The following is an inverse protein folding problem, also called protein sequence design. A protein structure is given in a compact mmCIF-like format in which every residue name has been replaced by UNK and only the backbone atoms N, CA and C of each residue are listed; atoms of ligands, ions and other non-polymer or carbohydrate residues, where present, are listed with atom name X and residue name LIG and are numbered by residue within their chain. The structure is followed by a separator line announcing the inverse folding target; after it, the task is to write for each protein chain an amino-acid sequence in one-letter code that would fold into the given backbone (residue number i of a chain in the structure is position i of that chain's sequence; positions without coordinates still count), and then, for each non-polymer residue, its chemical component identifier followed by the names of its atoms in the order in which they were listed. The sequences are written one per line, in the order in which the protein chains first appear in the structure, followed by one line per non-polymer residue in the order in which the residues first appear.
data_IF_646345439076
#
_entry.id   IF_646345439076
#
_cell.length_a   1.000
_cell.length_b   1.000
_cell.length_c   1.000
_cell.angle_alpha   90.00
_cell.angle_beta   90.00
_cell.angle_gamma   90.00
#
_symmetry.space_group_name_H-M   'P 1'
#
loop_
_entity.id
_entity.type
_entity.pdbx_description
1 polymer ?
#
# COMPACT_ATOMS: atom_id res chain seq x y z
N UNK A 1 27.23 -2.74 -23.31
CA UNK A 1 25.89 -2.19 -21.95
C UNK A 1 26.81 -1.37 -21.23
N UNK A 2 26.63 -0.12 -21.24
CA UNK A 2 27.04 1.08 -19.93
C UNK A 2 26.53 0.45 -18.67
N UNK A 3 27.27 0.07 -17.51
CA UNK A 3 27.01 -0.07 -16.68
C UNK A 3 25.73 0.34 -15.64
N UNK A 4 26.18 1.74 -15.89
CA UNK A 4 24.79 2.84 -15.54
C UNK A 4 23.49 2.19 -15.77
N UNK A 5 23.26 2.09 -17.14
CA UNK A 5 22.07 1.79 -17.64
C UNK A 5 21.94 0.43 -17.55
N UNK A 6 22.84 -0.70 -17.17
CA UNK A 6 22.25 -2.05 -16.65
C UNK A 6 21.97 -1.53 -15.26
N UNK A 7 22.40 -0.88 -14.33
CA UNK A 7 21.90 -0.60 -13.37
C UNK A 7 21.27 -0.54 -12.84
N UNK A 8 20.46 0.69 -13.45
CA UNK A 8 19.11 1.09 -13.76
C UNK A 8 18.54 0.12 -14.18
N UNK A 9 18.09 -0.48 -15.30
CA UNK A 9 17.44 -0.93 -15.62
C UNK A 9 16.95 -2.18 -14.91
N UNK A 10 17.55 -2.83 -14.76
CA UNK A 10 17.72 -3.80 -13.07
C UNK A 10 16.96 -3.22 -12.17
N UNK A 11 17.21 -2.08 -11.56
CA UNK A 11 16.30 -1.41 -10.21
C UNK A 11 15.09 -1.19 -10.95
N UNK A 12 14.88 -0.41 -11.83
CA UNK A 12 13.32 -0.55 -12.74
C UNK A 12 12.67 -1.56 -12.20
N UNK A 13 12.97 -2.61 -13.07
CA UNK A 13 12.13 -3.76 -13.33
C UNK A 13 12.51 -4.46 -11.78
N UNK A 14 13.16 -4.46 -10.71
CA UNK A 14 12.71 -4.49 -9.65
C UNK A 14 11.76 -4.10 -8.85
N UNK A 15 12.00 -2.77 -9.16
CA UNK A 15 10.44 -1.52 -8.93
C UNK A 15 9.32 -2.10 -9.49
N UNK A 16 8.94 -2.05 -11.02
CA UNK A 16 8.28 -2.17 -11.32
C UNK A 16 7.09 -3.75 -10.91
N UNK A 17 8.08 -4.49 -10.63
CA UNK A 17 7.62 -6.21 -9.94
C UNK A 17 6.99 -5.57 -9.13
N UNK A 18 7.60 -5.16 -7.82
CA UNK A 18 7.29 -4.64 -6.53
C UNK A 18 5.89 -3.93 -6.49
N UNK A 19 6.03 -3.11 -7.85
CA UNK A 19 4.64 -2.31 -8.29
C UNK A 19 3.55 -3.20 -8.51
N UNK A 20 3.71 -3.58 -9.08
CA UNK A 20 2.45 -4.68 -9.91
C UNK A 20 2.03 -5.41 -8.52
N UNK A 21 2.99 -6.20 -7.61
CA UNK A 21 2.33 -7.06 -6.64
C UNK A 21 1.40 -6.32 -5.46
N UNK A 22 2.09 -4.93 -5.37
CA UNK A 22 1.28 -4.17 -4.43
C UNK A 22 0.28 -3.73 -4.67
N UNK A 23 -0.17 -3.19 -6.31
CA UNK A 23 -1.02 -3.15 -6.69
C UNK A 23 -2.08 -4.36 -6.87
N UNK A 24 -1.96 -5.41 -7.32
CA UNK A 24 -2.80 -6.56 -6.75
C UNK A 24 -3.13 -6.55 -5.69
N UNK A 25 -2.60 -6.61 -4.32
CA UNK A 25 -2.82 -6.68 -3.18
C UNK A 25 -3.94 -5.61 -2.85
N UNK A 26 -3.57 -4.46 -3.28
CA UNK A 26 -4.45 -2.99 -2.85
C UNK A 26 -5.72 -3.16 -3.46
N UNK A 27 -5.47 -3.38 -4.67
CA UNK A 27 -7.00 -3.23 -5.58
C UNK A 27 -7.74 -4.82 -5.41
N UNK A 28 -6.98 -6.01 -5.25
CA UNK A 28 -8.17 -7.15 -5.11
C UNK A 28 -8.40 -7.67 -4.17
N UNK A 29 -7.63 -7.35 -3.30
CA UNK A 29 -8.19 -8.05 -1.59
C UNK A 29 -7.95 -6.53 -0.90
N UNK A 30 -7.96 -5.37 -0.59
CA UNK A 30 -7.94 -4.60 -0.06
C UNK A 30 -9.31 -3.25 -0.62
N UNK A 31 -9.23 -3.12 -1.59
CA UNK A 31 -9.78 -1.91 -1.96
C UNK A 31 -10.68 -2.76 -3.20
N UNK A 32 -11.79 -3.90 -3.40
CA UNK A 32 -12.23 -4.45 -4.89
C UNK A 32 -13.40 -3.27 -5.12
N UNK A 33 -13.61 -3.49 -6.88
CA UNK A 33 -14.28 -2.60 -7.03
C UNK A 33 -15.66 -2.73 -6.75
N UNK A 34 -16.53 -1.86 -6.04
CA UNK A 34 -16.10 -0.67 -6.76
C UNK A 34 -15.63 0.42 -5.00
N UNK A 35 -14.89 -0.58 -4.41
CA UNK A 35 -14.69 0.39 -3.09
C UNK A 35 -13.40 1.67 -3.02
N UNK A 36 -12.40 0.92 -4.09
CA UNK A 36 -11.26 1.79 -4.17
C UNK A 36 -12.18 3.43 -4.93
N UNK A 37 -12.94 4.10 -5.30
CA UNK A 37 -13.79 4.61 -5.56
C UNK A 37 -14.56 5.29 -5.00
N UNK A 38 -15.22 4.37 -3.99
CA UNK A 38 -15.57 5.09 -3.10
C UNK A 38 -15.14 5.54 -1.81
N UNK A 39 -13.78 4.92 -1.52
CA UNK A 39 -13.38 5.72 -0.64
C UNK A 39 -11.75 6.63 -1.38
N UNK A 40 -11.60 6.69 -2.81
CA UNK A 40 -10.74 7.85 -3.28
C UNK A 40 -9.53 7.48 -3.33
N UNK A 41 -9.07 6.12 -2.90
CA UNK A 41 -7.97 5.72 -2.48
C UNK A 41 -7.00 5.99 -3.76
N UNK A 42 -7.55 5.55 -5.18
CA UNK A 42 -6.74 4.98 -6.17
C UNK A 42 -6.01 5.98 -6.80
N UNK A 43 -5.67 7.53 -6.45
CA UNK A 43 -5.11 8.60 -7.33
C UNK A 43 -3.65 8.66 -6.29
N UNK A 44 -4.23 8.44 -5.25
CA UNK A 44 -3.02 8.96 -3.94
C UNK A 44 -1.68 7.72 -3.94
N UNK A 45 -2.34 6.59 -4.37
CA UNK A 45 -1.93 5.28 -3.59
C UNK A 45 -1.11 5.05 -5.54
N UNK A 46 -1.69 5.23 -5.94
CA UNK A 46 -0.85 5.56 -7.53
C UNK A 46 0.21 6.90 -8.21
N UNK A 47 -0.09 8.09 -7.23
CA UNK A 47 1.16 8.76 -7.30
C UNK A 47 2.22 8.00 -6.50
N UNK A 48 1.70 7.95 -5.13
CA UNK A 48 2.79 6.75 -4.12
C UNK A 48 3.86 6.55 -5.11
N UNK A 49 3.25 5.13 -5.49
CA UNK A 49 3.98 4.19 -6.62
C UNK A 49 4.85 4.68 -7.20
N UNK A 50 4.39 6.01 -8.37
CA UNK A 50 4.77 6.29 -9.64
C UNK A 50 5.99 7.18 -8.77
N UNK A 51 6.33 7.49 -7.96
CA UNK A 51 7.22 8.80 -7.33
C UNK A 51 8.25 6.88 -6.71
N UNK A 52 8.21 5.96 -6.38
CA UNK A 52 8.59 5.09 -5.80
C UNK A 52 9.59 4.02 -7.21
N UNK A 53 8.77 3.85 -8.24
CA UNK A 53 9.19 3.41 -9.33
C UNK A 53 9.90 4.44 -10.38
N UNK A 54 9.90 5.66 -10.24
CA UNK A 54 10.75 6.31 -11.28
C UNK A 54 11.94 7.08 -10.13
N UNK A 55 11.66 7.40 -9.13
CA UNK A 55 12.54 8.42 -8.44
C UNK A 55 13.89 7.56 -7.94
N UNK A 56 13.81 5.99 -7.49
CA UNK A 56 14.68 5.29 -6.99
C UNK A 56 15.74 4.76 -8.26
N UNK A 57 15.44 4.37 -9.44
CA UNK A 57 15.89 4.09 -10.57
C UNK A 57 16.64 4.95 -10.89
N UNK A 58 15.65 6.57 -11.26
CA UNK A 58 16.69 7.65 -11.79
C UNK A 58 17.72 8.03 -10.92
N UNK A 59 17.26 7.52 -9.48
CA UNK A 59 18.40 8.06 -8.69
C UNK A 59 19.75 7.39 -8.36
N UNK A 60 19.46 5.77 -9.10
CA UNK A 60 20.44 4.80 -9.18
C UNK A 60 21.02 5.41 -10.45
N UNK A 61 20.74 5.69 -11.44
CA UNK A 61 21.05 6.22 -12.78
C UNK A 61 22.13 6.85 -12.34
N UNK A 62 22.00 8.08 -11.44
CA UNK A 62 22.93 9.32 -11.74
C UNK A 62 23.81 9.18 -10.63
N UNK A 63 23.81 8.29 -9.78
CA UNK A 63 24.94 8.15 -8.74
C UNK A 63 25.86 6.52 -9.05
N UNK A 64 25.71 6.05 -9.88
CA UNK A 64 26.26 4.92 -10.25
C UNK A 64 27.20 5.27 -10.86
N UNK A 65 28.46 4.38 -10.56
CA UNK A 65 30.04 4.78 -11.30
C UNK A 65 30.71 3.71 -10.60
N UNK A 66 31.06 3.10 -11.92
CA UNK A 66 32.48 2.00 -11.77
C UNK A 66 33.58 2.37 -10.89
N UNK A 67 33.81 2.14 -9.69
CA UNK A 67 35.19 2.34 -8.93
C UNK A 67 34.78 3.00 -8.15
N UNK A 68 33.71 3.98 -7.92
CA UNK A 68 33.69 4.96 -6.58
C UNK A 68 33.17 4.07 -5.52
N UNK A 69 33.62 4.79 -4.43
CA UNK A 69 34.35 4.05 -2.87
C UNK A 69 32.59 3.95 -2.38
N UNK A 70 31.82 5.06 -2.56
CA UNK A 70 30.40 5.12 -1.73
C UNK A 70 29.68 4.50 -2.41
N UNK A 71 30.01 4.16 -3.69
CA UNK A 71 28.56 3.40 -4.23
C UNK A 71 27.70 2.15 -3.94
N UNK A 72 28.11 1.54 -2.40
CA UNK A 72 27.37 0.55 -1.96
C UNK A 72 26.32 1.36 -0.98
N UNK A 73 27.00 2.36 -0.48
CA UNK A 73 26.32 3.36 0.73
C UNK A 73 25.13 4.06 -0.23
N UNK A 74 25.89 4.85 -0.99
CA UNK A 74 24.67 5.48 -1.84
C UNK A 74 23.55 4.55 -2.59
N UNK A 75 23.34 3.76 -2.76
CA UNK A 75 22.49 2.71 -3.54
C UNK A 75 21.76 1.70 -2.19
N UNK A 76 22.47 1.44 -0.98
CA UNK A 76 21.69 1.14 0.40
C UNK A 76 20.81 2.37 0.76
N UNK A 77 21.48 3.70 0.71
CA UNK A 77 21.07 5.21 1.26
C UNK A 77 19.22 4.73 0.06
N UNK A 78 19.41 4.61 -0.93
CA UNK A 78 18.40 4.79 -1.95
C UNK A 78 17.36 3.41 -1.69
N UNK A 79 17.90 2.30 -1.43
CA UNK A 79 16.97 1.32 -1.27
C UNK A 79 16.17 1.21 0.08
N UNK A 80 16.65 1.70 1.46
CA UNK A 80 16.45 2.23 2.59
C UNK A 80 15.44 3.20 2.26
N UNK A 81 15.85 4.37 1.86
CA UNK A 81 14.64 4.98 1.90
C UNK A 81 12.89 5.25 0.50
N UNK A 82 13.43 4.44 -0.19
CA UNK A 82 12.28 3.89 -0.74
C UNK A 82 11.56 2.24 -0.64
N UNK A 83 12.30 1.21 0.29
CA UNK A 83 11.69 0.58 1.54
C UNK A 83 10.61 1.47 2.26
N UNK A 84 11.48 2.49 2.89
CA UNK A 84 10.89 2.53 3.93
C UNK A 84 9.53 3.71 3.49
N UNK A 85 9.50 4.67 2.70
CA UNK A 85 8.36 5.03 1.23
C UNK A 85 7.22 4.30 1.36
N UNK A 86 7.52 3.27 0.74
CA UNK A 86 6.42 1.85 0.26
C UNK A 86 5.86 1.62 1.21
N UNK A 87 6.84 1.19 2.29
CA UNK A 87 6.06 0.31 3.81
C UNK A 87 5.06 1.54 4.46
N UNK A 88 5.66 3.03 4.34
CA UNK A 88 4.46 3.95 5.04
C UNK A 88 3.59 4.25 4.23
N UNK A 89 3.71 4.25 2.76
CA UNK A 89 2.44 3.96 2.24
C UNK A 89 1.65 2.64 2.42
N UNK A 90 2.33 1.51 2.27
CA UNK A 90 0.92 0.48 2.39
C UNK A 90 0.69 0.12 3.75
N UNK A 91 1.16 0.66 4.52
CA UNK A 91 0.56 1.10 5.98
C UNK A 91 -0.66 1.49 5.94
N UNK A 92 -0.49 3.55 5.22
CA UNK A 92 -1.49 4.07 5.49
C UNK A 92 -2.87 3.63 4.20
N UNK A 93 -2.19 2.89 3.45
CA UNK A 93 -3.11 1.84 2.77
C UNK A 93 -4.08 1.01 3.52
N UNK A 94 -3.29 0.18 4.32
CA UNK A 94 -3.52 -1.02 4.90
C UNK A 94 -4.41 -0.36 6.10
N UNK A 95 -4.68 1.01 6.45
CA UNK A 95 -5.15 1.37 8.02
C UNK A 95 -6.97 2.25 7.45
N UNK A 96 -6.46 2.52 5.93
CA UNK A 96 -7.64 3.35 4.99
C UNK A 96 -8.61 2.33 4.36
N UNK A 97 -8.70 1.11 4.43
CA UNK A 97 -9.12 -0.03 3.80
C UNK A 97 -10.43 -0.22 4.60
N UNK A 98 -11.40 -0.87 3.45
CA UNK A 98 -12.74 -1.19 3.99
C UNK A 98 -12.57 -2.62 4.42
N UNK A 99 -12.88 -2.00 5.97
CA UNK A 99 -13.08 -3.50 6.72
C UNK A 99 -14.47 -4.22 6.71
N UNK A 100 -15.50 -3.31 6.98
CA UNK A 100 -17.03 -3.96 6.11
C UNK A 100 -17.58 -3.48 6.15
N UNK A 101 -19.22 -4.13 5.32
CA UNK A 101 -19.84 -3.55 4.38
C UNK A 101 -20.65 -3.61 5.73
N UNK A 102 -21.26 -2.82 6.25
CA UNK A 102 -22.43 -3.17 7.35
C UNK A 102 -24.18 -2.69 6.93
N UNK A 103 -24.93 -3.21 6.61
CA UNK A 103 -26.36 -3.04 5.78
C UNK A 103 -27.06 -2.64 7.77
N UNK A 104 -27.21 -1.06 7.50
CA UNK A 104 -27.36 -0.47 8.77
C UNK A 104 -28.95 -0.20 8.24
N UNK A 105 -30.04 -0.70 8.65
CA UNK A 105 -31.54 -0.22 8.58
C UNK A 105 -31.87 -0.51 7.32
N UNK A 106 -31.79 0.60 6.65
CA UNK A 106 -32.12 1.34 5.57
C UNK A 106 -30.75 1.23 3.98
N UNK A 107 -29.53 1.35 4.60
CA UNK A 107 -28.50 1.75 3.86
C UNK A 107 -27.26 0.66 4.15
N UNK A 108 -26.33 0.96 3.02
CA UNK A 108 -25.26 0.12 3.47
C UNK A 108 -24.40 1.14 3.99
N UNK A 109 -23.36 0.96 5.06
CA UNK A 109 -22.19 1.82 5.93
C UNK A 109 -21.20 1.25 5.52
N UNK A 110 -19.77 1.81 4.46
CA UNK A 110 -18.56 1.21 4.40
C UNK A 110 -17.82 1.52 5.77
N UNK A 111 -17.31 0.72 6.72
CA UNK A 111 -16.61 1.19 7.75
C UNK A 111 -14.84 1.07 7.56
N UNK A 112 -14.44 1.72 7.46
CA UNK A 112 -12.78 1.46 7.41
C UNK A 112 -12.29 0.96 8.61
N UNK A 113 -11.15 0.27 8.73
CA UNK A 113 -9.78 -0.25 10.13
C UNK A 113 -10.19 1.30 10.63
N UNK A 114 -9.24 2.74 10.34
CA UNK A 114 -9.04 3.44 10.87
C UNK A 114 -10.43 4.26 12.07
N UNK A 115 -11.48 4.02 10.93
CA UNK A 115 -12.59 4.38 11.83
C UNK A 115 -13.05 3.65 13.08
N UNK A 116 -12.86 2.19 13.20
CA UNK A 116 -13.24 1.65 14.51
C UNK A 116 -12.52 2.66 15.86
N UNK A 117 -13.68 2.59 16.70
CA UNK A 117 -13.31 2.81 18.34
C UNK A 117 -12.97 1.87 18.59
N UNK A 118 -11.54 1.89 18.91
CA UNK A 118 -10.69 0.58 19.73
C UNK A 118 -11.30 0.86 21.26
N UNK A 119 -11.79 1.83 22.14
CA UNK A 119 -12.04 2.11 23.62
C UNK A 119 -13.21 0.97 23.51
N UNK A 120 -14.19 0.82 22.51
CA UNK A 120 -15.07 -0.48 22.82
C UNK A 120 -15.10 -1.49 22.27
N UNK A 121 -13.79 -1.56 21.88
CA UNK A 121 -13.35 -3.13 21.55
C UNK A 121 -13.85 -4.41 21.70
N UNK A 122 -13.81 -3.99 23.18
CA UNK A 122 -13.86 -5.25 24.03
C UNK A 122 -15.10 -5.55 24.33
N UNK A 123 -16.28 -4.55 24.00
CA UNK A 123 -17.44 -5.00 24.61
C UNK A 123 -17.73 -5.61 22.72
N UNK A 124 -17.54 -5.49 22.05
CA UNK A 124 -17.89 -5.86 20.54
C UNK A 124 -17.81 -7.99 20.95
N UNK A 125 -18.39 -8.77 20.13
CA UNK A 125 -17.97 -9.85 19.76
C UNK A 125 -16.90 -10.50 19.04
N UNK A 126 -16.46 -11.36 19.50
CA UNK A 126 -14.98 -11.83 19.37
C UNK A 126 -14.47 -11.85 17.70
N UNK A 127 -16.16 -12.07 17.06
CA UNK A 127 -15.65 -11.76 15.62
C UNK A 127 -15.46 -10.64 15.09
N UNK A 128 -16.06 -9.85 15.67
CA UNK A 128 -16.21 -7.90 15.10
C UNK A 128 -14.48 -7.71 15.20
N UNK A 129 -13.72 -8.01 16.99
CA UNK A 129 -12.73 -7.58 17.12
C UNK A 129 -11.48 -6.93 16.16
N UNK A 130 -11.22 -7.78 15.11
CA UNK A 130 -10.40 -7.94 14.26
C UNK A 130 -10.67 -8.03 12.59
N UNK A 131 -10.13 -6.51 11.72
CA UNK A 131 -10.57 -6.28 10.57
C UNK A 131 -9.70 -7.51 9.95
N UNK A 132 -10.70 -8.36 9.48
CA UNK A 132 -9.76 -9.36 7.95
C UNK A 132 -8.94 -8.33 7.19
N UNK A 133 -7.55 -9.13 7.27
CA UNK A 133 -6.37 -9.27 6.61
C UNK A 133 -6.70 -9.10 4.50
N UNK A 134 -7.53 -10.34 4.03
CA UNK A 134 -7.84 -10.35 3.00
C UNK A 134 -8.55 -9.53 2.54
N UNK A 135 -9.71 -8.81 3.29
CA UNK A 135 -10.63 -7.97 2.56
C UNK A 135 -11.74 -7.66 2.85
N UNK A 136 -12.48 -6.91 2.85
CA UNK A 136 -13.84 -6.60 3.29
C UNK A 136 -15.03 -7.31 3.69
N UNK A 137 -15.60 -7.53 4.45
CA UNK A 137 -16.43 -8.41 5.25
C UNK A 137 -18.15 -7.71 5.26
N UNK A 138 -19.10 -8.73 4.38
CA UNK A 138 -20.26 -8.06 4.91
C UNK A 138 -21.28 -8.55 5.72
N UNK A 139 -22.06 -7.71 6.72
CA UNK A 139 -22.24 -7.41 8.32
C UNK A 139 -23.33 -6.96 7.83
N UNK A 140 -24.76 -7.21 8.83
CA UNK A 140 -25.62 -6.84 9.29
C UNK A 140 -26.33 -6.47 10.71
N UNK A 141 -26.53 -5.01 10.63
CA UNK A 141 -26.68 -4.47 12.61
C UNK A 141 -27.78 -5.04 12.56
N UNK A 142 -27.86 -5.65 13.73
CA UNK A 142 -28.91 -6.18 14.28
C UNK A 142 -29.40 -4.98 15.44
N UNK A 143 -31.00 -4.37 15.07
CA UNK A 143 -30.99 -3.69 16.38
C UNK A 143 -31.16 -4.34 17.98
N UNK A 144 -30.49 -3.66 18.51
CA UNK A 144 -30.70 -4.07 20.03
C UNK A 144 -32.29 -4.42 20.90
#
# INVERSE_FOLDING_TARGET
MNPRIKAFTLHLLISALIALTVIAVVFYLWYPTPLHTAVGVTQIFLLLLAVDVVLGPLLTLLVYKVGKKTLIMDLTVIAVLQISALGYGLWTVAEGRPAWLVFAVDRFELVRVLDIDQRKLDQADSAYRQPSLLGPQWVAAVNP
#
